data_IF_830325333931
#
_entry.id   IF_830325333931
#
_cell.length_a   1.000
_cell.length_b   1.000
_cell.length_c   1.000
_cell.angle_alpha   90.00
_cell.angle_beta   90.00
_cell.angle_gamma   90.00
#
_symmetry.space_group_name_H-M   'P 1'
#
loop_
_entity.id
_entity.type
_entity.pdbx_description
1 polymer ?
#
# COMPACT_ATOMS: atom_id res chain seq x y z
N UNK A 1 7.52 -30.07 -5.16
CA UNK A 1 7.42 -28.57 -5.99
C UNK A 1 7.78 -28.19 -4.70
N UNK A 2 8.83 -27.43 -4.97
CA UNK A 2 9.28 -26.30 -4.62
C UNK A 2 8.85 -25.13 -4.19
N UNK A 3 8.20 -24.67 -2.93
CA UNK A 3 8.16 -23.46 -2.72
C UNK A 3 9.55 -22.50 -2.39
N UNK A 4 9.41 -21.57 -3.16
CA UNK A 4 10.50 -20.60 -2.83
C UNK A 4 9.78 -19.59 -1.74
N UNK A 5 10.30 -20.03 -0.54
CA UNK A 5 9.44 -19.31 0.69
C UNK A 5 10.89 -18.58 1.16
N UNK A 6 10.97 -17.55 0.40
CA UNK A 6 11.95 -16.40 0.78
C UNK A 6 11.18 -15.67 2.09
N UNK A 7 11.30 -14.64 3.20
CA UNK A 7 10.97 -14.50 4.23
C UNK A 7 9.43 -13.95 4.37
N UNK A 8 9.03 -15.00 5.68
CA UNK A 8 7.63 -15.20 5.94
C UNK A 8 7.07 -14.30 6.96
N UNK A 9 7.64 -13.34 7.14
CA UNK A 9 7.60 -12.10 7.62
C UNK A 9 8.76 -10.93 7.34
N UNK A 10 9.64 -11.04 5.55
CA UNK A 10 10.57 -9.99 5.42
C UNK A 10 10.25 -9.03 5.01
N UNK A 11 10.93 -8.17 4.16
CA UNK A 11 10.68 -6.25 4.18
C UNK A 11 9.38 -6.72 2.72
N UNK A 12 9.45 -7.72 2.30
CA UNK A 12 8.43 -7.85 0.75
C UNK A 12 8.46 -9.27 0.55
N UNK A 13 6.77 -9.45 0.17
CA UNK A 13 6.15 -10.76 0.32
C UNK A 13 5.33 -10.67 -1.53
N UNK A 14 5.47 -11.69 -2.38
CA UNK A 14 4.72 -11.68 -3.64
C UNK A 14 4.80 -13.22 -4.03
N UNK A 15 3.51 -13.07 -4.37
CA UNK A 15 3.03 -14.68 -5.38
C UNK A 15 2.38 -14.64 -6.38
N UNK A 16 2.98 -15.19 -7.32
CA UNK A 16 2.61 -14.75 -8.69
C UNK A 16 1.95 -16.14 -9.41
N UNK A 17 1.29 -16.36 -10.10
CA UNK A 17 0.75 -17.75 -11.18
C UNK A 17 1.65 -17.96 -12.20
N UNK A 18 1.58 -19.32 -12.60
CA UNK A 18 2.44 -19.89 -13.18
C UNK A 18 2.77 -18.83 -14.76
N UNK A 19 1.75 -17.75 -14.76
CA UNK A 19 1.96 -17.01 -16.15
C UNK A 19 2.40 -15.98 -15.66
N UNK A 20 3.35 -15.81 -14.52
CA UNK A 20 3.64 -14.33 -13.88
C UNK A 20 2.69 -13.13 -13.40
N UNK A 21 1.58 -13.35 -13.91
CA UNK A 21 0.36 -12.37 -13.07
C UNK A 21 0.64 -12.74 -11.60
N UNK A 22 1.10 -11.45 -10.80
CA UNK A 22 0.83 -10.86 -9.32
C UNK A 22 -0.65 -11.35 -8.79
N UNK A 23 -0.49 -12.56 -7.95
CA UNK A 23 -1.76 -12.57 -7.48
C UNK A 23 -1.99 -12.10 -5.50
N UNK A 24 -0.53 -11.74 -5.53
CA UNK A 24 -0.91 -11.42 -4.03
C UNK A 24 0.52 -10.98 -3.79
N UNK A 25 0.55 -9.52 -3.40
CA UNK A 25 1.89 -8.67 -3.23
C UNK A 25 1.58 -7.88 -1.93
N UNK A 26 2.94 -8.09 -0.93
CA UNK A 26 2.69 -7.19 0.20
C UNK A 26 4.07 -6.83 0.67
N UNK A 27 3.71 -5.38 0.89
CA UNK A 27 5.11 -4.51 1.46
C UNK A 27 4.96 -3.88 2.48
N UNK A 28 6.44 -4.25 3.21
CA UNK A 28 6.81 -3.39 4.38
C UNK A 28 6.76 -1.70 3.96
N UNK A 29 6.29 -0.90 4.76
CA UNK A 29 6.38 0.52 4.81
C UNK A 29 7.26 0.76 6.76
N UNK A 30 8.28 1.02 6.45
CA UNK A 30 9.01 1.57 7.50
C UNK A 30 9.18 3.14 7.82
N UNK A 31 9.03 4.03 7.02
CA UNK A 31 9.09 5.63 6.66
C UNK A 31 8.20 5.98 7.21
N UNK A 32 8.19 6.87 7.65
CA UNK A 32 7.25 8.38 8.63
C UNK A 32 6.66 7.46 9.29
N UNK A 33 6.98 6.83 10.72
CA UNK A 33 5.87 6.16 11.17
C UNK A 33 6.58 5.00 12.03
N UNK A 34 5.40 4.34 12.71
CA UNK A 34 5.64 2.88 13.22
C UNK A 34 5.44 1.54 11.94
N UNK A 35 5.89 0.60 12.17
CA UNK A 35 5.79 0.06 10.38
C UNK A 35 4.58 -0.33 10.64
N UNK A 36 3.97 -0.78 9.06
CA UNK A 36 3.04 -1.62 9.02
C UNK A 36 3.49 -2.10 7.64
N UNK A 37 2.41 -3.03 7.54
CA UNK A 37 2.40 -4.11 5.75
C UNK A 37 1.53 -3.07 5.25
N UNK A 38 1.48 -2.37 3.99
CA UNK A 38 0.33 -2.72 2.45
C UNK A 38 0.45 -4.06 1.97
N UNK A 39 -0.98 -4.48 1.35
CA UNK A 39 -0.82 -5.80 0.85
C UNK A 39 -2.13 -5.36 -0.13
N UNK A 40 -2.14 -6.15 -1.18
CA UNK A 40 -2.76 -6.04 -2.53
C UNK A 40 -2.97 -7.72 -2.94
N UNK A 41 -4.74 -8.40 -3.50
CA UNK A 41 -5.29 -9.28 -3.68
C UNK A 41 -5.70 -9.62 -4.94
N UNK A 42 -5.30 -9.89 -5.67
CA UNK A 42 -5.84 -10.25 -6.82
C UNK A 42 -6.31 -11.78 -7.09
N UNK A 43 -7.46 -11.93 -6.60
CA UNK A 43 -8.20 -12.91 -6.43
C UNK A 43 -8.63 -13.84 -8.03
N UNK A 44 -8.71 -12.83 -8.82
CA UNK A 44 -8.69 -13.40 -10.55
C UNK A 44 -7.61 -14.12 -10.71
N UNK A 45 -6.19 -13.91 -9.76
CA UNK A 45 -5.11 -14.64 -10.99
C UNK A 45 -4.89 -16.03 -9.85
N UNK A 46 -5.84 -16.18 -8.85
CA UNK A 46 -5.48 -17.63 -8.34
C UNK A 46 -5.95 -18.96 -9.25
N UNK A 47 -5.38 -19.78 -9.55
CA UNK A 47 -5.77 -21.08 -10.03
C UNK A 47 -6.83 -21.97 -8.76
N UNK A 48 -7.57 -22.72 -9.02
CA UNK A 48 -8.38 -23.36 -8.40
C UNK A 48 -7.51 -24.21 -7.20
N UNK A 49 -6.36 -24.92 -7.02
CA UNK A 49 -5.43 -25.00 -5.73
C UNK A 49 -5.39 -23.86 -4.89
N UNK A 50 -4.78 -23.02 -5.73
CA UNK A 50 -4.43 -21.72 -4.90
C UNK A 50 -5.79 -21.10 -4.51
N UNK A 51 -6.74 -21.04 -4.54
CA UNK A 51 -7.91 -20.84 -4.07
C UNK A 51 -8.87 -21.44 -2.59
N UNK A 52 -7.99 -22.59 -2.80
CA UNK A 52 -8.36 -23.59 -1.75
C UNK A 52 -7.62 -23.18 -0.79
N UNK A 53 -6.43 -23.30 -0.54
CA UNK A 53 -5.36 -23.11 0.28
C UNK A 53 -5.19 -21.74 0.74
N UNK A 54 -6.06 -20.34 0.10
CA UNK A 54 -5.80 -19.18 0.30
C UNK A 54 -5.94 -18.98 1.82
N UNK A 55 -7.14 -19.16 2.32
CA UNK A 55 -7.89 -19.11 3.65
C UNK A 55 -7.03 -19.19 4.73
N UNK A 56 -6.16 -20.34 4.28
CA UNK A 56 -5.13 -20.96 5.57
C UNK A 56 -4.01 -19.85 5.29
N UNK A 57 -3.43 -19.58 4.26
CA UNK A 57 -2.09 -18.83 3.82
C UNK A 57 -2.66 -17.18 4.64
N UNK A 58 -3.77 -16.67 4.50
CA UNK A 58 -4.00 -15.50 4.82
C UNK A 58 -4.30 -15.46 6.42
N UNK A 59 -4.59 -16.33 7.05
CA UNK A 59 -4.72 -16.68 8.26
C UNK A 59 -3.54 -16.81 8.76
N UNK A 60 -2.53 -17.71 8.39
CA UNK A 60 -0.65 -17.60 8.75
C UNK A 60 -0.73 -16.09 8.73
N UNK A 61 -0.73 -14.84 7.65
CA UNK A 61 -0.25 -13.90 7.75
C UNK A 61 -0.75 -12.87 8.70
N UNK A 62 -2.02 -12.76 8.66
CA UNK A 62 -2.68 -12.39 10.01
C UNK A 62 -1.92 -12.78 10.95
N UNK A 63 -2.11 -13.77 11.53
CA UNK A 63 -1.14 -13.90 12.64
C UNK A 63 -0.15 -13.94 12.64
N UNK A 64 0.99 -13.91 12.23
CA UNK A 64 2.61 -14.09 12.03
C UNK A 64 1.99 -12.23 12.38
N UNK A 65 1.39 -11.10 11.82
CA UNK A 65 1.63 -10.05 11.59
C UNK A 65 0.92 -9.02 13.05
N UNK A 66 -0.25 -9.84 13.35
CA UNK A 66 -0.82 -9.88 15.12
C UNK A 66 0.39 -9.86 15.97
N UNK A 67 0.93 -10.82 15.97
CA UNK A 67 1.71 -11.55 16.77
C UNK A 67 3.25 -10.23 17.01
N UNK A 68 3.61 -9.90 15.32
CA UNK A 68 4.83 -8.69 15.47
C UNK A 68 4.18 -7.38 15.97
N UNK A 69 2.73 -6.93 16.17
CA UNK A 69 2.48 -5.82 16.71
C UNK A 69 2.81 -5.00 14.57
N UNK A 70 2.36 -5.80 14.04
CA UNK A 70 2.75 -5.10 12.76
C UNK A 70 1.45 -4.91 11.87
N UNK A 71 0.61 -3.65 12.07
CA UNK A 71 -0.64 -3.37 11.05
C UNK A 71 -0.72 -3.82 9.62
N UNK A 72 -1.42 -4.87 9.07
CA UNK A 72 -2.14 -5.10 7.94
C UNK A 72 -2.49 -4.44 6.93
N UNK A 73 -2.77 -3.32 6.39
CA UNK A 73 -3.61 -2.54 4.99
C UNK A 73 -3.38 -3.05 4.36
N UNK A 74 -5.20 -2.98 3.64
CA UNK A 74 -5.71 -3.29 2.22
C UNK A 74 -4.75 -2.09 1.52
N UNK A 75 -4.35 -2.33 0.13
CA UNK A 75 -4.43 -1.41 -0.32
C UNK A 75 -5.24 -0.28 -1.24
N UNK A 76 -6.53 -1.34 -1.76
CA UNK A 76 -7.31 -0.90 -2.09
C UNK A 76 -8.57 0.36 -1.19
N UNK A 77 -8.42 -0.49 0.29
CA UNK A 77 -9.07 0.50 1.35
C UNK A 77 -8.46 1.77 1.52
N UNK A 78 -6.99 1.71 1.53
CA UNK A 78 -6.20 3.08 1.74
C UNK A 78 -6.79 4.36 0.35
N UNK A 79 -6.46 3.16 -0.70
CA UNK A 79 -6.95 4.32 -1.85
C UNK A 79 -8.19 5.02 -2.18
N UNK A 80 -9.11 4.09 -1.34
CA UNK A 80 -10.43 4.18 -1.84
C UNK A 80 -11.08 5.39 -0.49
N UNK A 81 -10.15 5.35 0.94
CA UNK A 81 -10.11 6.42 2.20
C UNK A 81 -9.31 7.97 1.47
N UNK A 82 -8.01 7.49 0.63
CA UNK A 82 -7.65 8.50 0.21
C UNK A 82 -8.08 9.46 -0.57
N UNK A 83 -9.42 8.74 -1.65
CA UNK A 83 -9.90 9.57 -2.94
C UNK A 83 -10.79 10.83 -2.04
N UNK A 84 -11.54 10.48 -0.86
CA UNK A 84 -12.08 10.96 -0.16
C UNK A 84 -11.38 12.46 0.08
N UNK A 85 -10.33 12.19 0.85
CA UNK A 85 -9.39 13.13 1.38
C UNK A 85 -8.71 14.07 0.36
N UNK A 86 -8.07 13.50 -0.63
CA UNK A 86 -7.29 13.88 -1.70
C UNK A 86 -8.37 14.90 -2.57
N UNK A 87 -9.51 14.61 -2.52
CA UNK A 87 -10.80 16.04 -3.31
C UNK A 87 -10.61 17.00 -2.04
N UNK A 88 -10.51 16.96 -0.61
CA UNK A 88 -10.15 18.38 -0.33
C UNK A 88 -9.21 19.32 0.31
N UNK A 89 -7.76 18.92 -0.71
CA UNK A 89 -6.82 19.18 -0.81
C UNK A 89 -6.60 19.76 -2.31
N UNK A 90 -6.31 19.38 -2.88
CA UNK A 90 -6.36 19.65 -4.60
C UNK A 90 -6.97 20.48 -4.48
N UNK A 91 -6.48 21.49 -5.08
CA UNK A 91 -6.93 22.96 -5.43
C UNK A 91 -6.40 23.97 -4.22
N UNK A 92 -6.20 23.84 -3.24
CA UNK A 92 -6.01 24.70 -2.01
C UNK A 92 -4.99 25.80 -2.12
N UNK A 93 -4.70 26.57 -1.27
CA UNK A 93 -3.66 27.69 -1.65
C UNK A 93 -2.27 26.91 -1.11
N UNK A 94 -2.00 25.77 -0.16
CA UNK A 94 -0.95 24.88 0.01
C UNK A 94 -0.44 24.23 -1.23
N UNK A 95 -1.76 23.56 -1.93
CA UNK A 95 -1.45 22.74 -2.39
C UNK A 95 -0.46 23.56 -4.25
N UNK A 96 -0.98 24.66 -4.25
CA UNK A 96 -0.71 25.15 -5.45
C UNK A 96 0.58 25.81 -5.59
N UNK A 97 0.88 26.41 -3.94
CA UNK A 97 2.34 26.71 -3.84
C UNK A 97 3.39 25.53 -4.01
N UNK A 98 2.67 24.45 -3.20
CA UNK A 98 3.50 23.32 -3.69
C UNK A 98 4.08 22.85 -5.18
N UNK A 99 3.17 22.64 -6.30
CA UNK A 99 3.01 23.18 -7.77
C UNK A 99 4.07 24.07 -8.24
N UNK A 100 4.26 24.94 -7.82
CA UNK A 100 4.48 25.68 -8.05
C UNK A 100 6.15 25.86 -7.79
N UNK A 101 6.45 25.14 -6.15
CA UNK A 101 7.43 25.32 -6.25
C UNK A 101 8.35 23.96 -6.88
N UNK A 102 7.43 22.82 -6.87
CA UNK A 102 8.04 21.42 -8.12
C UNK A 102 8.34 22.06 -8.91
N UNK A 103 7.73 22.50 -9.83
CA UNK A 103 7.34 23.36 -11.38
C UNK A 103 9.31 23.96 -11.46
N UNK A 104 9.44 25.05 -10.28
CA UNK A 104 10.63 25.75 -10.21
C UNK A 104 12.17 25.01 -9.98
N UNK A 105 11.74 23.88 -8.91
CA UNK A 105 12.81 23.19 -8.54
C UNK A 105 12.90 21.79 -9.00
N UNK A 106 11.98 21.60 -10.10
CA UNK A 106 12.21 19.69 -10.34
C UNK A 106 11.85 18.78 -9.02
N UNK A 107 11.77 19.34 -7.72
CA UNK A 107 11.99 18.12 -6.64
C UNK A 107 10.30 18.02 -6.40
N UNK A 108 10.76 16.97 -5.51
CA UNK A 108 8.80 16.68 -5.24
C UNK A 108 9.21 17.63 -3.62
N UNK A 109 7.72 17.87 -3.50
CA UNK A 109 7.35 18.90 -2.33
C UNK A 109 6.23 18.39 -1.36
N UNK A 110 6.38 17.99 -0.17
CA UNK A 110 5.89 17.86 0.87
C UNK A 110 4.78 19.20 0.82
N UNK A 111 3.19 18.70 0.91
CA UNK A 111 1.81 19.49 0.90
C UNK A 111 1.43 19.31 2.47
N UNK A 112 1.05 18.49 2.92
CA UNK A 112 0.63 18.32 4.38
C UNK A 112 0.66 16.44 4.70
N UNK A 113 0.07 16.27 5.94
CA UNK A 113 -0.25 14.65 6.06
C UNK A 113 -1.72 14.99 5.88
N UNK A 114 -2.43 13.52 6.15
CA UNK A 114 -3.97 12.96 6.16
C UNK A 114 -3.73 12.12 6.73
N UNK A 115 -4.95 12.20 7.48
CA UNK A 115 -5.17 10.88 8.25
C UNK A 115 -6.41 10.06 7.91
N UNK A 116 -6.32 8.96 7.61
CA UNK A 116 -7.47 7.99 7.15
C UNK A 116 -7.51 6.69 8.55
N UNK A 117 -9.14 6.60 8.24
CA UNK A 117 -9.12 5.51 8.76
C UNK A 117 -9.60 4.12 8.39
N UNK A 118 -8.54 3.44 8.84
CA UNK A 118 -8.64 2.04 8.10
C UNK A 118 -8.13 0.34 9.21
N UNK A 119 -9.03 -0.62 8.14
CA UNK A 119 -9.05 -1.73 8.70
C UNK A 119 -7.89 -1.91 8.81
N UNK A 120 -7.35 -2.44 9.83
CA UNK A 120 -5.76 -3.43 10.70
C UNK A 120 -6.32 -4.77 10.49
N UNK A 121 -6.30 -5.86 9.24
CA UNK A 121 -6.51 -6.81 8.79
C UNK A 121 -5.08 -7.97 10.06
N UNK A 122 -4.15 -7.26 10.66
CA UNK A 122 -3.58 -8.02 11.54
C UNK A 122 -4.40 -8.73 12.49
N UNK A 123 -4.95 -7.27 13.25
CA UNK A 123 -5.86 -6.95 14.82
C UNK A 123 -7.47 -7.05 14.67
N UNK A 124 -8.03 -7.10 13.66
CA UNK A 124 -9.46 -6.45 13.15
C UNK A 124 -9.59 -5.48 13.81
N UNK A 125 -8.92 -4.46 14.02
CA UNK A 125 -9.67 -2.99 14.80
C UNK A 125 -9.35 -1.92 13.45
N UNK A 126 -10.29 -1.21 13.64
CA UNK A 126 -10.09 0.73 12.66
C UNK A 126 -8.76 0.87 13.35
N UNK A 127 -8.21 1.55 12.67
CA UNK A 127 -6.75 2.01 12.91
C UNK A 127 -6.48 3.68 12.72
N UNK A 128 -6.16 4.95 12.85
CA UNK A 128 -5.97 5.89 12.51
C UNK A 128 -4.61 5.74 11.50
N UNK A 129 -4.27 5.92 10.11
CA UNK A 129 -3.64 6.14 9.40
C UNK A 129 -3.21 7.32 8.74
N UNK A 130 -1.99 7.91 9.34
CA UNK A 130 -1.23 8.93 8.59
C UNK A 130 -0.26 8.89 7.64
N UNK A 131 -0.67 9.39 6.32
CA UNK A 131 -0.13 9.45 5.03
C UNK A 131 0.48 11.02 4.79
N UNK A 132 2.02 11.26 4.04
CA UNK A 132 1.89 12.35 3.65
C UNK A 132 1.57 12.12 2.59
N UNK A 133 1.32 13.55 2.23
CA UNK A 133 0.83 14.35 0.59
C UNK A 133 2.16 14.83 0.26
N UNK A 134 2.40 14.65 -0.76
CA UNK A 134 3.71 15.74 -1.61
C UNK A 134 3.40 15.28 -3.25
N UNK A 135 3.28 16.83 -3.75
CA UNK A 135 3.57 17.11 -4.99
C UNK A 135 4.59 16.92 -5.97
N UNK A 136 4.50 15.79 -6.63
CA UNK A 136 6.09 15.15 -7.45
C UNK A 136 5.76 16.17 -8.88
N UNK A 137 6.84 16.38 -9.70
CA UNK A 137 7.45 16.53 -11.20
C UNK A 137 6.76 15.55 -12.02
N UNK A 138 5.48 16.42 -12.74
CA UNK A 138 4.77 15.50 -13.58
C UNK A 138 6.12 15.00 -14.80
N UNK A 139 6.33 13.74 -15.34
CA UNK A 139 6.87 13.64 -16.30
C UNK A 139 5.88 13.50 -17.19
N UNK A 140 5.79 14.39 -18.01
CA UNK A 140 5.33 13.82 -19.13
C UNK A 140 6.16 13.09 -20.46
N UNK A 141 5.96 11.58 -20.23
CA UNK A 141 6.04 11.13 -21.06
C UNK A 141 5.78 11.98 -22.80
N UNK A 142 6.71 12.29 -23.14
CA UNK A 142 6.50 13.02 -24.66
C UNK A 142 6.36 11.57 -25.54
N UNK A 143 6.23 10.92 -25.91
CA UNK A 143 5.94 9.74 -26.87
C UNK A 143 6.50 10.29 -28.29
N UNK A 144 7.48 10.32 -28.60
CA UNK A 144 8.29 10.39 -29.82
C UNK A 144 8.04 9.22 -30.43
#
# INVERSE_FOLDING_TARGET
MAWEQEGILGASMRFANKKGDIAFEMKRKDKYGDPYYIFKICKEHFNEEQRKGWPAVWALIRMNAAKRGLPLYDYQEIADAMDGQLNLIVGTPESRRAQRKVDETGDTVFVKDITIKVFDHATGRINDLTLGISTAPVNIVTDK
#
